data_IF_226401734965
#
_entry.id   IF_226401734965
#
_cell.length_a   1.000
_cell.length_b   1.000
_cell.length_c   1.000
_cell.angle_alpha   90.00
_cell.angle_beta   90.00
_cell.angle_gamma   90.00
#
_symmetry.space_group_name_H-M   'P 1'
#
loop_
_entity.id
_entity.type
_entity.pdbx_description
1 polymer ?
#
# COMPACT_ATOMS: atom_id res chain seq x y z
N UNK A 1 -41.65 26.82 -32.63
CA UNK A 1 -41.56 26.32 -33.91
C UNK A 1 -40.04 25.99 -34.25
N UNK A 2 -39.15 25.18 -34.60
CA UNK A 2 -39.36 23.68 -33.81
C UNK A 2 -37.80 23.29 -33.43
N UNK A 3 -37.93 22.14 -32.45
CA UNK A 3 -36.45 21.71 -31.62
C UNK A 3 -36.75 20.20 -32.34
N UNK A 4 -35.77 19.60 -32.94
CA UNK A 4 -35.39 18.75 -33.98
C UNK A 4 -34.53 17.94 -32.61
N UNK A 5 -35.48 17.35 -31.65
CA UNK A 5 -34.37 16.08 -30.58
C UNK A 5 -33.49 15.01 -31.62
N UNK A 6 -32.22 14.99 -32.02
CA UNK A 6 -31.80 13.75 -32.27
C UNK A 6 -32.03 12.11 -31.47
N UNK A 7 -32.43 11.17 -31.25
CA UNK A 7 -32.90 10.25 -30.91
C UNK A 7 -31.23 9.70 -31.19
N UNK A 8 -30.79 9.10 -30.11
CA UNK A 8 -29.92 7.94 -30.12
C UNK A 8 -30.13 6.28 -30.45
N UNK A 9 -30.50 5.59 -31.52
CA UNK A 9 -30.99 4.53 -31.40
C UNK A 9 -29.67 3.42 -30.62
N UNK A 10 -30.64 3.09 -29.46
CA UNK A 10 -29.95 1.66 -28.85
C UNK A 10 -30.92 0.74 -29.13
N UNK A 11 -30.81 -0.39 -29.77
CA UNK A 11 -31.04 -1.51 -30.28
C UNK A 11 -30.19 -2.25 -30.45
N UNK A 12 -29.47 -2.84 -29.64
CA UNK A 12 -29.12 -4.55 -29.34
C UNK A 12 -29.17 -5.64 -28.36
N UNK A 13 -30.45 -6.21 -27.63
CA UNK A 13 -30.16 -6.90 -26.77
C UNK A 13 -29.89 -8.28 -26.73
N UNK A 14 -28.69 -9.29 -26.13
CA UNK A 14 -28.33 -10.49 -26.52
C UNK A 14 -29.43 -11.19 -26.11
N UNK A 15 -29.74 -12.45 -27.24
CA UNK A 15 -30.34 -13.45 -26.83
C UNK A 15 -30.51 -14.43 -25.59
N UNK A 16 -31.68 -14.83 -25.56
CA UNK A 16 -31.70 -15.57 -24.56
C UNK A 16 -30.90 -17.24 -25.20
N UNK A 17 -30.11 -17.86 -23.97
CA UNK A 17 -29.47 -19.40 -24.41
C UNK A 17 -31.15 -20.15 -23.81
N UNK A 18 -31.48 -21.13 -24.74
CA UNK A 18 -32.60 -21.81 -24.13
C UNK A 18 -31.84 -22.98 -23.55
N UNK A 19 -32.17 -23.31 -22.39
CA UNK A 19 -31.98 -25.00 -21.45
C UNK A 19 -32.38 -26.11 -21.83
N UNK A 20 -31.99 -26.47 -22.70
CA UNK A 20 -32.25 -28.23 -22.79
C UNK A 20 -32.08 -28.83 -21.94
N UNK A 21 -33.13 -29.81 -21.37
CA UNK A 21 -33.58 -30.81 -20.53
C UNK A 21 -32.96 -32.59 -20.99
N UNK A 22 -32.60 -33.39 -20.34
CA UNK A 22 -32.58 -33.77 -19.15
C UNK A 22 -32.44 -35.39 -19.14
N UNK A 23 -31.81 -35.96 -18.07
CA UNK A 23 -32.24 -37.42 -17.52
C UNK A 23 -31.39 -38.32 -18.45
N UNK A 24 -30.09 -38.85 -17.89
CA UNK A 24 -30.27 -40.81 -17.17
C UNK A 24 -28.85 -40.72 -16.61
N UNK A 25 -29.12 -41.33 -15.64
CA UNK A 25 -28.42 -42.38 -15.06
C UNK A 25 -28.01 -43.38 -15.56
N UNK A 26 -26.71 -44.25 -14.90
CA UNK A 26 -26.29 -44.71 -13.56
C UNK A 26 -24.70 -45.21 -13.61
N UNK A 27 -23.93 -45.52 -12.65
CA UNK A 27 -22.77 -45.71 -12.22
C UNK A 27 -21.91 -46.95 -12.02
N UNK A 28 -20.58 -46.37 -13.01
CA UNK A 28 -19.58 -47.36 -12.45
C UNK A 28 -18.13 -46.67 -12.11
N UNK A 29 -17.78 -47.45 -11.01
CA UNK A 29 -16.23 -47.67 -10.35
C UNK A 29 -15.17 -46.78 -11.58
N UNK A 30 -14.30 -46.18 -10.80
CA UNK A 30 -13.03 -45.72 -10.72
C UNK A 30 -12.62 -45.02 -9.52
N UNK A 31 -12.24 -45.68 -7.94
CA UNK A 31 -10.87 -46.07 -7.71
C UNK A 31 -10.13 -45.26 -8.03
N UNK A 32 -9.28 -44.56 -7.00
CA UNK A 32 -7.98 -44.22 -6.48
C UNK A 32 -7.23 -42.83 -7.67
N UNK A 33 -8.33 -42.20 -7.35
CA UNK A 33 -8.07 -40.53 -7.05
C UNK A 33 -8.14 -39.21 -6.43
N UNK A 34 -8.97 -39.77 -4.73
CA UNK A 34 -8.71 -38.90 -3.94
C UNK A 34 -7.89 -38.03 -3.37
N UNK A 35 -6.25 -38.93 -3.62
CA UNK A 35 -4.99 -38.51 -2.88
C UNK A 35 -4.02 -37.38 -3.79
N UNK A 36 -4.64 -37.57 -5.05
CA UNK A 36 -3.80 -36.48 -5.50
C UNK A 36 -4.40 -34.51 -5.22
N UNK A 37 -5.74 -34.65 -5.15
CA UNK A 37 -6.86 -33.67 -5.10
C UNK A 37 -6.42 -33.06 -3.68
N UNK A 38 -6.08 -33.48 -2.45
CA UNK A 38 -5.74 -33.16 -1.09
C UNK A 38 -4.61 -32.70 -0.73
N UNK A 39 -3.63 -33.01 -1.95
CA UNK A 39 -2.19 -32.25 -1.56
C UNK A 39 -2.38 -31.11 -2.48
N UNK A 40 -3.09 -31.22 -3.51
CA UNK A 40 -2.81 -30.15 -4.10
C UNK A 40 -3.83 -28.62 -3.23
N UNK A 41 -5.22 -29.19 -2.62
CA UNK A 41 -5.64 -28.47 -1.85
C UNK A 41 -5.23 -27.62 -0.78
N UNK A 42 -4.25 -28.65 0.22
CA UNK A 42 -3.44 -28.09 0.99
C UNK A 42 -2.10 -27.06 0.35
N UNK A 43 -1.56 -27.13 -0.23
CA UNK A 43 -0.48 -26.08 -0.92
C UNK A 43 -1.60 -24.70 -1.25
N UNK A 44 -2.50 -24.36 -1.48
CA UNK A 44 -3.82 -23.43 -2.07
C UNK A 44 -4.19 -22.99 -0.13
N UNK A 45 -3.96 -23.55 0.88
CA UNK A 45 -4.16 -22.92 1.85
C UNK A 45 -3.00 -21.52 1.92
N UNK A 46 -3.32 -20.55 1.72
CA UNK A 46 -2.60 -19.27 2.62
C UNK A 46 -2.75 -19.51 3.95
N UNK A 47 -1.94 -20.16 4.83
CA UNK A 47 -2.08 -20.55 6.13
C UNK A 47 -2.92 -19.11 6.69
N UNK A 48 -3.90 -19.49 7.18
CA UNK A 48 -4.97 -18.69 8.39
C UNK A 48 -3.73 -18.53 9.72
N UNK A 49 -2.96 -18.20 9.80
CA UNK A 49 -1.70 -18.24 10.80
C UNK A 49 -2.67 -18.00 12.30
N UNK A 50 -3.14 -19.22 12.36
CA UNK A 50 -3.66 -19.69 13.80
C UNK A 50 -3.38 -18.92 15.26
N UNK A 51 -2.75 -17.62 15.37
CA UNK A 51 -3.04 -17.18 16.72
C UNK A 51 -1.75 -17.65 17.51
N UNK A 52 -0.24 -17.81 16.95
CA UNK A 52 0.51 -18.07 18.34
C UNK A 52 1.89 -16.77 17.37
N UNK A 53 2.20 -15.88 17.97
CA UNK A 53 2.70 -15.01 17.67
C UNK A 53 4.50 -15.55 17.69
N UNK A 54 4.75 -16.50 16.58
CA UNK A 54 5.81 -16.82 16.43
C UNK A 54 6.87 -15.23 16.64
N UNK A 55 7.73 -15.43 17.64
CA UNK A 55 9.00 -14.66 17.93
C UNK A 55 9.67 -14.93 15.80
N UNK A 56 9.31 -13.92 15.62
CA UNK A 56 10.01 -13.90 14.45
C UNK A 56 11.62 -13.19 13.97
N UNK A 57 12.48 -14.05 14.79
CA UNK A 57 13.73 -14.12 14.53
C UNK A 57 14.46 -14.87 13.51
N UNK A 58 13.24 -14.03 12.00
CA UNK A 58 14.17 -14.18 10.97
C UNK A 58 15.20 -13.29 10.95
N UNK A 59 16.60 -13.30 10.76
CA UNK A 59 17.69 -12.09 11.14
C UNK A 59 17.61 -11.01 9.74
N UNK A 60 16.29 -9.94 9.90
CA UNK A 60 16.55 -8.66 9.27
C UNK A 60 17.29 -7.95 9.96
N UNK A 61 17.40 -6.49 9.30
CA UNK A 61 17.98 -5.51 9.77
C UNK A 61 16.63 -4.83 10.99
N UNK A 62 17.80 -4.39 12.44
CA UNK A 62 17.23 -3.48 13.30
C UNK A 62 16.25 -1.94 12.69
N UNK A 63 14.84 -2.38 13.90
CA UNK A 63 13.99 -1.29 13.69
C UNK A 63 14.28 0.09 13.58
N UNK A 64 15.21 0.36 14.20
CA UNK A 64 16.40 1.90 13.89
C UNK A 64 17.08 1.84 12.60
N UNK A 65 17.88 1.01 12.29
CA UNK A 65 18.40 0.71 10.84
C UNK A 65 16.72 1.10 9.53
N UNK A 66 15.74 0.51 9.63
CA UNK A 66 15.03 0.39 8.74
C UNK A 66 14.23 1.80 8.61
N UNK A 67 14.08 2.65 10.09
CA UNK A 67 13.89 4.15 10.53
C UNK A 67 14.54 4.80 9.85
N UNK A 68 15.77 5.07 9.99
CA UNK A 68 17.36 5.69 9.66
C UNK A 68 17.08 5.98 8.27
N UNK A 69 16.93 4.75 7.46
CA UNK A 69 16.62 4.42 6.16
C UNK A 69 15.89 5.32 5.29
N UNK A 70 14.81 4.50 5.59
CA UNK A 70 13.48 5.39 5.24
C UNK A 70 12.72 6.81 5.28
N UNK A 71 13.26 7.03 6.32
CA UNK A 71 13.29 8.71 6.67
C UNK A 71 14.12 9.54 5.83
N UNK A 72 15.38 8.89 5.36
CA UNK A 72 16.15 9.48 4.45
C UNK A 72 16.13 9.37 3.23
N UNK A 73 15.64 8.24 2.37
CA UNK A 73 15.20 8.09 1.57
C UNK A 73 13.92 9.03 0.93
N UNK A 74 12.82 9.33 2.20
CA UNK A 74 11.60 9.88 1.75
C UNK A 74 11.95 11.31 1.75
N UNK A 75 13.11 11.60 3.00
CA UNK A 75 13.34 12.74 2.56
C UNK A 75 14.15 13.31 1.49
N UNK A 76 15.25 13.05 0.73
CA UNK A 76 15.53 12.76 -0.41
C UNK A 76 14.39 12.66 -1.60
N UNK A 77 13.47 12.22 -1.32
CA UNK A 77 12.58 11.80 -2.29
C UNK A 77 11.82 13.05 -2.59
N UNK A 78 11.44 13.59 -1.45
CA UNK A 78 10.99 14.59 -1.04
C UNK A 78 11.56 15.83 -2.03
N UNK A 79 12.68 16.05 -1.56
CA UNK A 79 13.50 17.31 -2.10
C UNK A 79 13.45 17.29 -3.38
N UNK A 80 13.66 15.47 -4.31
CA UNK A 80 14.20 15.86 -5.41
C UNK A 80 12.07 15.32 -6.33
N UNK A 81 11.60 16.18 -5.13
CA UNK A 81 10.02 16.35 -5.98
C UNK A 81 9.16 14.98 -6.65
N UNK A 82 9.85 14.08 -5.76
CA UNK A 82 8.86 12.60 -6.00
C UNK A 82 10.11 11.43 -6.57
N UNK A 83 10.52 11.39 -6.99
CA UNK A 83 10.91 10.28 -7.96
C UNK A 83 12.68 10.03 -7.39
N UNK A 84 13.47 9.11 -6.67
CA UNK A 84 15.15 9.72 -5.94
C UNK A 84 15.39 8.53 -7.49
N UNK A 85 16.90 9.12 -8.59
CA UNK A 85 16.98 8.89 -8.72
C UNK A 85 17.78 7.21 -7.92
N UNK A 86 18.04 6.59 -9.08
CA UNK A 86 18.50 5.26 -8.70
C UNK A 86 19.99 5.53 -7.93
N UNK A 87 21.17 5.65 -8.54
CA UNK A 87 22.06 6.37 -7.80
C UNK A 87 22.51 6.64 -6.50
N UNK A 88 21.30 7.97 -6.54
CA UNK A 88 21.37 8.68 -4.96
C UNK A 88 20.74 7.30 -4.08
N UNK A 89 19.51 6.81 -4.44
CA UNK A 89 18.90 5.57 -3.65
C UNK A 89 19.98 5.06 -3.64
N UNK A 90 20.97 4.16 -4.14
CA UNK A 90 22.12 3.27 -3.59
C UNK A 90 23.52 3.82 -3.20
N UNK A 91 23.77 5.20 -3.32
CA UNK A 91 24.54 6.31 -2.17
C UNK A 91 23.75 5.57 -0.70
N UNK A 92 22.30 5.88 -0.32
CA UNK A 92 21.90 6.23 0.84
C UNK A 92 21.77 5.22 1.27
N UNK A 93 21.43 4.18 0.52
CA UNK A 93 21.47 2.98 1.11
C UNK A 93 22.91 2.01 1.65
N UNK A 94 24.35 2.48 0.52
CA UNK A 94 25.67 2.20 0.92
C UNK A 94 26.07 2.83 2.04
N UNK A 95 25.38 4.16 2.99
CA UNK A 95 25.87 4.90 3.43
C UNK A 95 25.24 4.65 4.68
N UNK A 96 24.10 3.69 5.04
CA UNK A 96 23.45 2.87 5.95
C UNK A 96 24.39 1.64 6.58
N UNK A 97 25.07 0.81 5.23
CA UNK A 97 25.46 -0.25 5.29
C UNK A 97 24.36 -1.61 4.80
N UNK A 98 23.28 -0.87 4.24
CA UNK A 98 21.63 -1.99 3.61
C UNK A 98 22.43 -2.36 2.33
N UNK A 99 20.86 -3.00 1.54
CA UNK A 99 20.55 -3.28 0.33
C UNK A 99 19.42 -3.17 0.36
N UNK A 100 18.79 -2.84 -1.32
CA UNK A 100 17.13 -2.75 -1.45
C UNK A 100 16.54 -4.00 -0.87
N UNK A 101 17.12 -5.65 -0.75
CA UNK A 101 16.83 -6.55 -0.15
C UNK A 101 16.54 -6.66 0.91
N UNK A 102 17.31 -6.08 1.93
CA UNK A 102 17.31 -5.82 3.26
C UNK A 102 16.24 -5.03 4.24
N UNK A 103 15.34 -4.16 2.86
CA UNK A 103 14.35 -3.31 3.40
C UNK A 103 13.41 -4.02 2.67
N UNK A 104 13.48 -5.11 1.85
CA UNK A 104 11.88 -5.96 1.42
C UNK A 104 11.91 -7.04 2.57
N UNK A 105 13.45 -7.20 3.19
CA UNK A 105 13.16 -8.42 3.54
C UNK A 105 12.59 -8.27 4.84
N UNK A 106 12.73 -7.05 5.51
CA UNK A 106 12.22 -6.49 6.62
C UNK A 106 11.01 -6.43 6.61
N UNK A 107 10.05 -5.68 5.84
CA UNK A 107 9.05 -5.11 5.42
C UNK A 107 7.93 -6.74 4.96
N UNK A 108 8.56 -7.99 4.61
CA UNK A 108 8.26 -9.26 4.65
C UNK A 108 8.04 -9.97 5.77
N UNK A 109 9.11 -9.86 6.65
CA UNK A 109 8.76 -10.74 7.84
C UNK A 109 7.96 -9.54 9.04
N UNK A 110 8.14 -8.31 9.42
CA UNK A 110 7.37 -7.64 10.34
C UNK A 110 6.00 -7.03 9.01
N UNK A 111 5.62 -6.75 8.15
CA UNK A 111 4.52 -6.19 7.26
C UNK A 111 2.93 -6.68 8.22
N UNK A 112 3.04 -7.88 8.61
CA UNK A 112 1.88 -8.66 8.87
C UNK A 112 1.80 -8.35 10.52
N UNK A 113 2.98 -7.65 11.40
CA UNK A 113 2.75 -7.32 12.42
C UNK A 113 1.95 -5.77 12.31
N UNK A 114 0.74 -5.53 12.66
CA UNK A 114 0.32 -4.50 11.97
C UNK A 114 1.34 -3.31 13.44
N UNK A 115 0.55 -3.81 14.95
CA UNK A 115 1.07 -3.11 15.90
C UNK A 115 2.37 -2.95 15.52
N UNK A 116 3.43 -3.54 15.45
CA UNK A 116 5.10 -3.22 15.06
C UNK A 116 4.79 -2.15 13.84
N UNK A 117 4.78 -2.17 12.97
CA UNK A 117 4.84 -1.68 11.54
C UNK A 117 4.26 -0.20 12.21
N UNK A 118 3.03 -0.01 12.69
CA UNK A 118 2.50 1.09 13.35
C UNK A 118 3.19 2.34 14.13
N UNK A 119 4.03 1.56 14.79
CA UNK A 119 5.18 2.50 15.81
C UNK A 119 6.30 2.79 14.32
N UNK A 120 7.25 1.67 13.66
CA UNK A 120 7.59 2.06 13.08
C UNK A 120 7.45 2.90 11.64
N UNK A 121 6.19 3.61 11.23
CA UNK A 121 5.44 4.71 10.40
C UNK A 121 5.52 5.92 11.67
N UNK A 122 4.99 5.83 12.47
CA UNK A 122 4.41 6.32 12.79
C UNK A 122 5.72 7.25 13.80
N UNK A 123 7.45 6.61 13.61
CA UNK A 123 8.52 6.94 14.14
C UNK A 123 9.14 7.82 13.33
N UNK A 124 8.80 7.24 11.16
CA UNK A 124 9.37 7.72 10.31
C UNK A 124 8.63 9.05 10.19
N UNK A 125 7.37 9.48 10.46
CA UNK A 125 6.29 10.51 10.35
C UNK A 125 7.12 11.27 10.71
N UNK A 126 7.54 11.30 12.47
CA UNK A 126 7.68 12.13 13.47
C UNK A 126 9.54 12.55 12.74
N UNK A 127 10.11 11.69 12.93
CA UNK A 127 11.42 12.16 12.47
C UNK A 127 11.54 12.94 10.88
N UNK A 128 10.31 13.12 9.86
CA UNK A 128 10.51 13.72 9.08
C UNK A 128 9.74 14.99 9.27
N UNK A 129 8.82 14.86 10.03
CA UNK A 129 8.01 16.57 10.68
C UNK A 129 8.96 17.30 11.23
N UNK A 130 10.01 16.86 11.99
CA UNK A 130 11.02 17.40 13.22
C UNK A 130 11.94 17.96 12.19
N UNK A 131 12.14 17.32 10.71
CA UNK A 131 13.43 17.78 10.15
C UNK A 131 12.50 19.44 9.60
N UNK A 132 10.99 19.55 8.97
CA UNK A 132 10.23 20.85 7.76
C UNK A 132 10.02 21.71 9.41
N UNK A 133 10.27 21.45 10.37
CA UNK A 133 9.66 22.34 11.28
C UNK A 133 10.67 23.54 11.74
N UNK A 134 11.84 23.55 11.05
CA UNK A 134 12.63 25.16 11.36
C UNK A 134 12.51 25.96 10.00
N UNK A 135 12.01 27.04 10.33
CA UNK A 135 11.47 28.38 10.12
C UNK A 135 9.95 28.83 9.18
N UNK A 136 8.94 28.42 10.16
CA UNK A 136 7.96 29.54 10.23
C UNK A 136 8.36 30.60 11.19
N UNK A 137 9.09 31.80 10.65
CA UNK A 137 9.38 32.61 11.08
C UNK A 137 7.47 33.07 11.93
N UNK A 138 7.12 33.83 12.91
CA UNK A 138 6.30 34.55 13.25
C UNK A 138 6.18 35.61 11.88
N UNK A 139 4.70 35.02 11.37
CA UNK A 139 4.10 36.17 10.33
C UNK A 139 3.91 36.86 10.50
N UNK A 140 4.44 38.18 11.14
CA UNK A 140 3.94 39.46 11.33
C UNK A 140 2.82 39.89 10.48
N UNK A 141 1.70 39.66 11.37
CA UNK A 141 -0.15 39.96 11.38
C UNK A 141 0.27 41.57 10.97
N UNK A 142 -0.18 41.43 9.51
CA UNK A 142 -0.55 43.20 9.12
C UNK A 142 -1.51 43.19 10.01
N UNK A 143 -1.23 44.99 11.36
CA UNK A 143 -1.56 45.26 11.90
C UNK A 143 -2.56 46.12 11.19
N UNK A 144 -4.10 45.69 11.18
CA UNK A 144 -5.20 46.33 10.13
C UNK A 144 -5.04 47.47 10.89
N UNK A 145 -4.99 48.73 10.20
CA UNK A 145 -4.64 50.30 10.61
C UNK A 145 -6.27 50.28 11.50
N UNK A 146 -6.29 51.01 12.38
CA UNK A 146 -7.55 51.25 13.31
C UNK A 146 -8.61 51.72 12.22
N UNK A 147 -9.54 51.37 12.04
CA UNK A 147 -10.75 52.42 11.03
C UNK A 147 -11.00 53.62 11.60
N UNK A 148 -10.33 54.98 11.53
CA UNK A 148 -11.14 56.01 11.67
C UNK A 148 -12.51 56.42 11.73
N UNK A 149 -13.11 56.55 12.66
CA UNK A 149 -14.47 56.71 12.45
C UNK A 149 -14.63 58.34 12.00
N UNK A 150 -15.40 58.34 10.66
CA UNK A 150 -15.77 59.73 10.56
C UNK A 150 -15.03 60.63 9.54
N UNK A 151 -15.36 60.55 8.83
CA UNK A 151 -15.36 61.85 7.71
C UNK A 151 -16.55 62.77 7.27
N UNK A 152 -16.89 63.98 7.60
CA UNK A 152 -18.21 64.41 7.89
C UNK A 152 -19.13 64.44 6.46
#
# INVERSE_FOLDING_TARGET
MTEARLRVDVSDPPSPVRPSSMTSFLPARLSSLPLLGIVLLVLLLPGCDLGIPGSGDEATIEDETFVEVMVELRRETLAAGGTLPEEERDRILEAHGVTSDDLVDYARVHGGNVPRMHEVWTRIEEELGRGGRMEEAPREQPETPPLEPGSP
#
